data_IF_817792366804
#
_entry.id   IF_817792366804
#
_cell.length_a   1.000
_cell.length_b   1.000
_cell.length_c   1.000
_cell.angle_alpha   90.00
_cell.angle_beta   90.00
_cell.angle_gamma   90.00
#
_symmetry.space_group_name_H-M   'P 1'
#
loop_
_entity.id
_entity.type
_entity.pdbx_description
1 polymer ?
#
# COMPACT_ATOMS: atom_id res chain seq x y z
N UNK A 1 -27.53 -39.06 0.72
CA UNK A 1 -27.25 -37.48 2.34
C UNK A 1 -26.83 -36.66 1.02
N UNK A 2 -27.44 -35.70 -0.03
CA UNK A 2 -26.78 -34.71 -0.84
C UNK A 2 -26.14 -33.54 0.12
N UNK A 3 -25.00 -33.27 -0.20
CA UNK A 3 -24.31 -32.25 0.80
C UNK A 3 -24.63 -31.22 0.19
N UNK A 4 -25.77 -29.99 0.24
CA UNK A 4 -25.65 -28.42 -0.17
C UNK A 4 -24.04 -27.76 0.37
N UNK A 5 -23.35 -27.54 -0.70
CA UNK A 5 -22.01 -26.86 -0.43
C UNK A 5 -22.61 -24.99 -1.22
N UNK A 6 -22.60 -24.49 -0.12
CA UNK A 6 -23.01 -22.85 -0.23
C UNK A 6 -21.87 -22.44 -0.78
N UNK A 7 -21.57 -22.39 -2.02
CA UNK A 7 -20.46 -21.04 -3.04
C UNK A 7 -20.51 -19.85 -2.52
N UNK A 8 -19.82 -19.58 -1.47
CA UNK A 8 -19.94 -18.52 -0.88
C UNK A 8 -19.21 -17.57 -1.79
N UNK A 9 -19.38 -16.24 -2.00
CA UNK A 9 -19.54 -15.16 -3.15
C UNK A 9 -17.92 -14.44 -2.65
N UNK A 10 -17.21 -14.10 -3.50
CA UNK A 10 -15.93 -13.49 -3.43
C UNK A 10 -16.42 -11.80 -2.58
N UNK A 11 -15.56 -11.70 -1.25
CA UNK A 11 -15.56 -10.61 -0.70
C UNK A 11 -15.60 -9.17 -1.83
N UNK A 12 -16.67 -8.42 -2.06
CA UNK A 12 -15.91 -6.93 -2.24
C UNK A 12 -15.35 -5.95 -1.51
N UNK A 13 -14.21 -5.83 -2.22
CA UNK A 13 -13.20 -4.68 -1.48
C UNK A 13 -13.68 -3.13 -0.48
N UNK A 14 -13.08 -2.83 -0.05
CA UNK A 14 -13.37 -0.82 0.23
C UNK A 14 -12.19 -0.36 -0.19
N UNK A 15 -12.26 0.66 -0.65
CA UNK A 15 -11.38 1.53 -0.89
C UNK A 15 -11.49 3.05 -0.36
N UNK A 16 -10.62 3.41 0.52
CA UNK A 16 -10.80 4.46 0.97
C UNK A 16 -9.85 5.22 -0.12
N UNK A 17 -10.31 6.66 -0.27
CA UNK A 17 -9.38 7.82 -1.19
C UNK A 17 -9.00 8.86 -0.06
N UNK A 18 -7.62 8.74 -0.77
CA UNK A 18 -6.95 9.91 0.58
C UNK A 18 -6.44 11.38 0.19
N UNK A 19 -6.40 12.08 0.38
CA UNK A 19 -5.19 13.50 0.06
C UNK A 19 -4.44 13.91 1.50
N UNK A 20 -3.61 14.09 1.41
CA UNK A 20 -3.12 14.62 2.79
C UNK A 20 -2.74 16.08 2.48
N UNK A 21 -2.28 16.39 3.54
CA UNK A 21 -2.23 18.23 3.66
C UNK A 21 -0.86 18.53 2.64
N UNK A 22 -0.41 19.34 1.97
CA UNK A 22 0.62 19.60 1.38
C UNK A 22 1.61 20.23 2.32
N UNK A 23 3.13 19.84 1.95
CA UNK A 23 4.12 20.73 2.59
C UNK A 23 4.12 22.42 2.57
N UNK A 24 4.58 22.87 3.06
CA UNK A 24 4.84 22.53 4.72
C UNK A 24 3.18 22.69 5.50
N UNK A 25 2.82 21.56 5.92
CA UNK A 25 1.62 21.93 6.82
C UNK A 25 2.00 21.22 8.40
N UNK A 26 1.26 22.23 9.57
CA UNK A 26 2.13 21.81 10.70
C UNK A 26 1.50 19.88 11.12
N UNK A 27 2.47 20.19 12.09
CA UNK A 27 2.51 18.51 12.87
C UNK A 27 1.29 18.40 13.05
N UNK A 28 0.15 19.17 14.24
CA UNK A 28 -0.74 18.95 14.63
C UNK A 28 -1.64 18.48 13.37
N UNK A 29 -1.63 18.59 12.32
CA UNK A 29 -3.17 18.37 11.10
C UNK A 29 -2.64 17.26 10.62
N UNK A 30 -1.13 17.21 10.38
CA UNK A 30 -0.90 15.70 9.50
C UNK A 30 -0.88 14.75 10.65
N UNK A 31 -1.07 14.73 12.28
CA UNK A 31 -1.39 14.01 13.27
C UNK A 31 -2.68 13.63 13.17
N UNK A 32 -3.62 14.63 12.75
CA UNK A 32 -4.69 14.39 12.71
C UNK A 32 -5.45 13.67 11.90
N UNK A 33 -4.64 13.72 10.56
CA UNK A 33 -4.88 13.16 9.60
C UNK A 33 -4.52 11.64 9.30
N UNK A 34 -4.03 11.35 10.21
CA UNK A 34 -3.42 9.70 10.10
C UNK A 34 -3.88 9.54 11.22
N UNK A 35 -4.21 9.86 12.39
CA UNK A 35 -5.44 9.35 13.56
C UNK A 35 -6.81 9.14 12.57
N UNK A 36 -7.28 9.65 11.85
CA UNK A 36 -8.59 9.93 11.16
C UNK A 36 -8.55 8.62 10.39
N UNK A 37 -7.55 8.63 9.75
CA UNK A 37 -7.37 7.34 8.51
C UNK A 37 -7.45 6.10 9.14
N UNK A 38 -6.15 6.22 10.35
CA UNK A 38 -6.57 5.01 10.98
C UNK A 38 -7.75 4.50 12.07
N UNK A 39 -8.23 5.58 12.25
CA UNK A 39 -9.80 4.99 12.96
C UNK A 39 -10.60 4.52 11.91
N UNK A 40 -10.70 5.14 10.79
CA UNK A 40 -11.46 4.78 9.90
C UNK A 40 -11.04 3.48 9.28
N UNK A 41 -10.05 2.88 9.03
CA UNK A 41 -9.61 2.03 8.19
C UNK A 41 -9.91 0.86 9.45
N UNK A 42 -9.83 0.96 10.89
CA UNK A 42 -9.87 0.15 12.07
C UNK A 42 -11.65 0.32 11.90
N UNK A 43 -12.52 1.25 12.11
CA UNK A 43 -14.15 0.75 12.19
C UNK A 43 -14.57 0.34 11.09
N UNK A 44 -13.71 0.02 9.65
CA UNK A 44 -13.98 -0.62 8.51
C UNK A 44 -13.80 -2.34 8.94
N UNK A 45 -15.23 -3.06 8.31
CA UNK A 45 -15.11 -4.81 8.95
C UNK A 45 -14.53 -5.69 7.80
N UNK A 46 -14.91 -4.78 6.15
CA UNK A 46 -14.31 -5.36 5.20
C UNK A 46 -13.08 -6.75 5.25
N UNK A 47 -13.06 -7.22 3.95
CA UNK A 47 -12.68 -8.43 4.12
C UNK A 47 -10.98 -7.72 3.38
N UNK A 48 -11.01 -7.10 2.46
CA UNK A 48 -10.07 -6.54 1.33
C UNK A 48 -10.33 -5.27 1.65
N UNK A 49 -9.16 -4.24 2.01
CA UNK A 49 -9.12 -2.87 2.33
C UNK A 49 -8.12 -2.27 0.98
N UNK A 50 -8.32 -1.57 0.84
CA UNK A 50 -7.25 -0.77 -0.24
C UNK A 50 -7.50 0.66 0.12
N UNK A 51 -6.14 1.52 0.41
CA UNK A 51 -6.14 3.03 1.00
C UNK A 51 -5.14 3.20 -0.54
N UNK A 52 -6.20 4.40 -1.56
CA UNK A 52 -5.35 5.18 -2.15
C UNK A 52 -5.35 6.43 -2.39
N UNK A 53 -4.28 7.32 -2.40
CA UNK A 53 -3.88 8.93 -2.28
C UNK A 53 -2.77 9.20 -2.70
N UNK A 54 -2.80 10.36 -2.47
CA UNK A 54 -1.76 11.38 -1.90
C UNK A 54 -1.22 11.28 -1.19
N UNK A 55 -0.38 11.55 -0.76
CA UNK A 55 -0.09 11.63 0.85
C UNK A 55 1.31 12.58 1.23
N UNK A 56 1.94 13.35 0.05
CA UNK A 56 2.89 14.30 0.11
C UNK A 56 4.63 13.45 0.90
N UNK A 57 4.52 12.27 0.77
CA UNK A 57 5.36 11.94 1.74
C UNK A 57 6.36 10.11 0.21
N UNK A 58 7.45 10.16 0.56
CA UNK A 58 8.20 9.00 0.26
C UNK A 58 8.80 8.01 1.24
N UNK A 59 8.39 6.85 1.22
CA UNK A 59 8.87 5.87 1.69
C UNK A 59 10.08 5.11 0.89
N UNK A 60 11.07 5.03 2.19
CA UNK A 60 12.58 4.39 2.00
C UNK A 60 12.27 2.54 1.34
N UNK A 61 12.97 2.27 1.01
CA UNK A 61 13.34 0.78 0.80
C UNK A 61 13.37 0.16 1.99
N UNK A 62 12.23 -0.90 2.16
CA UNK A 62 12.43 -1.83 3.89
C UNK A 62 14.34 -1.66 4.27
N UNK A 63 14.20 -1.87 5.49
CA UNK A 63 15.73 -1.46 5.90
C UNK A 63 16.21 -2.78 6.99
N UNK A 64 15.09 -3.79 7.53
CA UNK A 64 14.95 -4.32 8.36
C UNK A 64 14.22 -5.38 7.99
N UNK A 65 14.50 -6.94 8.44
CA UNK A 65 13.90 -8.27 7.65
C UNK A 65 12.60 -8.12 8.82
N UNK A 66 12.78 -7.56 9.61
CA UNK A 66 10.81 -6.98 10.98
C UNK A 66 9.93 -6.56 9.85
N UNK A 67 10.13 -5.00 9.11
CA UNK A 67 9.07 -4.41 8.72
C UNK A 67 8.92 -5.30 7.25
N UNK A 68 8.36 -6.34 7.43
CA UNK A 68 7.73 -7.03 6.70
C UNK A 68 6.49 -6.05 5.46
N UNK A 69 5.83 -5.20 6.01
CA UNK A 69 5.01 -4.41 5.17
C UNK A 69 5.12 -3.80 3.62
N UNK A 70 6.50 -2.83 4.11
CA UNK A 70 7.07 -2.14 3.26
C UNK A 70 8.31 -3.29 2.58
N UNK A 71 8.16 -3.06 1.04
CA UNK A 71 8.69 -3.60 0.18
C UNK A 71 10.45 -3.29 -0.14
N UNK A 72 11.08 -3.79 -0.71
CA UNK A 72 12.78 -3.37 -0.85
C UNK A 72 12.48 -2.51 -1.84
N UNK A 73 11.68 -2.34 -2.89
CA UNK A 73 11.66 -0.69 -3.85
C UNK A 73 10.83 0.11 -3.67
N UNK A 74 11.15 0.71 -2.78
CA UNK A 74 10.87 1.90 -1.78
C UNK A 74 11.41 3.37 -2.88
N UNK A 75 11.46 4.27 -2.73
CA UNK A 75 11.92 5.56 -3.15
C UNK A 75 13.08 6.21 -2.29
N UNK A 76 13.91 7.51 -2.64
CA UNK A 76 14.42 8.30 -1.45
C UNK A 76 13.37 8.62 -0.79
N UNK A 77 14.14 8.95 0.40
CA UNK A 77 12.90 9.03 1.83
C UNK A 77 12.28 10.72 2.06
N UNK A 78 11.38 11.20 2.76
CA UNK A 78 11.43 12.46 2.95
C UNK A 78 11.00 12.16 4.28
N UNK A 79 10.77 13.38 5.34
CA UNK A 79 10.22 12.95 7.35
C UNK A 79 9.06 12.70 6.69
N UNK A 80 8.05 13.10 6.31
CA UNK A 80 6.32 12.47 6.30
C UNK A 80 6.40 11.10 5.59
N UNK A 81 7.44 10.71 5.14
CA UNK A 81 7.85 9.45 4.67
C UNK A 81 7.74 8.35 6.19
N UNK A 82 8.00 9.11 6.95
CA UNK A 82 8.34 8.30 8.25
C UNK A 82 6.74 7.95 8.90
N UNK A 83 6.43 9.10 9.40
CA UNK A 83 4.89 8.60 9.63
C UNK A 83 3.66 8.23 9.00
N UNK A 84 3.82 7.83 7.20
CA UNK A 84 3.06 7.31 6.50
C UNK A 84 3.54 5.84 6.72
N UNK A 85 4.91 5.26 7.16
CA UNK A 85 5.70 4.43 7.37
C UNK A 85 4.78 3.45 8.96
N UNK A 86 5.21 4.62 9.68
CA UNK A 86 4.48 4.03 11.22
C UNK A 86 2.75 3.66 10.56
N UNK A 87 1.96 4.63 10.09
CA UNK A 87 0.74 4.36 9.95
C UNK A 87 0.60 2.76 9.29
N UNK A 88 1.30 2.52 8.14
CA UNK A 88 1.71 1.53 7.50
C UNK A 88 1.49 0.15 8.76
N UNK A 89 2.01 0.36 9.54
CA UNK A 89 2.83 -0.19 10.63
C UNK A 89 1.71 -0.95 11.48
N UNK A 90 1.29 0.21 11.99
CA UNK A 90 0.70 0.36 13.07
C UNK A 90 -1.32 -0.30 12.34
N UNK A 91 -0.98 0.29 11.19
CA UNK A 91 -2.83 -0.88 10.58
C UNK A 91 -2.76 -1.93 9.86
N UNK A 92 -1.37 -2.41 9.90
CA UNK A 92 -0.64 -3.90 9.69
C UNK A 92 -0.87 -3.91 7.93
N UNK A 93 -0.94 -2.60 7.26
CA UNK A 93 -1.12 -3.00 5.65
C UNK A 93 0.25 -2.91 5.51
N UNK A 94 0.31 -3.00 4.11
CA UNK A 94 1.88 -3.29 3.08
C UNK A 94 0.99 -2.10 1.82
N UNK A 95 2.54 -1.33 2.19
CA UNK A 95 3.27 -0.45 0.91
C UNK A 95 2.62 -1.14 -0.64
N UNK A 96 1.90 -0.71 -1.17
CA UNK A 96 1.84 -1.48 -2.62
C UNK A 96 3.09 -1.56 -3.68
N UNK A 97 3.19 0.16 -3.78
CA UNK A 97 4.25 0.98 -4.21
C UNK A 97 5.62 -0.18 -4.34
N UNK A 98 5.95 -0.34 -3.25
CA UNK A 98 7.71 -0.89 -2.81
C UNK A 98 7.55 -2.46 -2.92
N UNK A 99 6.41 -3.05 -3.47
CA UNK A 99 6.28 -4.85 -3.46
C UNK A 99 6.88 -4.82 -5.03
N UNK A 100 7.10 -4.42 -5.44
CA UNK A 100 7.68 -4.58 -7.40
C UNK A 100 8.72 -3.95 -7.52
N UNK A 101 9.51 -4.66 -8.65
CA UNK A 101 10.47 -3.88 -9.09
C UNK A 101 10.11 -3.61 -10.76
N UNK A 102 10.24 -2.34 -10.69
CA UNK A 102 10.06 -1.36 -11.67
C UNK A 102 11.19 -0.75 -12.10
N UNK A 103 10.76 -0.54 -13.32
CA UNK A 103 12.03 0.58 -14.04
C UNK A 103 11.63 2.11 -13.93
N UNK A 104 12.47 2.92 -13.72
CA UNK A 104 12.50 4.47 -13.10
C UNK A 104 11.25 4.86 -13.72
N UNK A 105 11.17 5.10 -14.91
CA UNK A 105 10.12 6.03 -15.52
C UNK A 105 8.41 4.97 -15.17
N UNK A 106 8.59 4.21 -14.57
CA UNK A 106 7.10 3.73 -13.59
C UNK A 106 6.90 3.98 -12.40
N UNK A 107 7.63 3.98 -11.78
CA UNK A 107 8.03 4.86 -10.76
C UNK A 107 6.92 5.83 -9.76
N UNK A 108 7.63 7.03 -10.42
CA UNK A 108 6.95 8.84 -9.84
C UNK A 108 6.08 8.90 -10.56
N UNK A 109 5.09 9.28 -9.63
CA UNK A 109 3.91 9.63 -9.99
C UNK A 109 3.48 11.16 -10.37
N UNK A 110 4.79 12.25 -9.51
CA UNK A 110 4.55 13.73 -9.74
C UNK A 110 5.64 14.21 -10.48
N UNK A 111 5.53 15.51 -10.89
CA UNK A 111 6.80 15.82 -11.58
C UNK A 111 6.66 17.25 -11.31
N UNK A 112 7.84 18.21 -11.03
CA UNK A 112 7.83 19.37 -10.46
C UNK A 112 7.65 20.24 -12.05
N UNK A 113 7.06 21.60 -11.44
CA UNK A 113 7.70 22.70 -12.06
C UNK A 113 8.49 22.61 -12.43
N UNK A 114 8.69 22.87 -14.04
CA UNK A 114 10.18 22.72 -15.20
C UNK A 114 10.61 21.55 -14.98
N UNK A 115 10.24 20.48 -14.58
CA UNK A 115 10.63 18.91 -14.84
C UNK A 115 11.53 18.48 -14.41
N UNK A 116 12.36 18.89 -13.49
CA UNK A 116 13.43 18.72 -12.65
C UNK A 116 13.55 17.64 -11.61
N UNK A 117 12.33 17.46 -11.03
CA UNK A 117 12.52 16.75 -10.05
C UNK A 117 10.96 15.56 -10.11
N UNK A 118 11.52 14.13 -10.08
CA UNK A 118 10.07 13.24 -10.31
C UNK A 118 10.04 12.76 -8.50
N UNK A 119 8.63 12.61 -8.18
CA UNK A 119 8.90 11.55 -6.47
C UNK A 119 7.55 10.69 -6.89
N UNK A 120 7.44 9.97 -5.68
CA UNK A 120 6.33 8.94 -5.69
C UNK A 120 5.77 9.25 -4.41
N UNK A 121 4.96 10.45 -4.90
CA UNK A 121 3.99 10.77 -3.57
C UNK A 121 2.48 9.98 -3.05
N UNK A 122 2.22 9.42 -4.17
CA UNK A 122 1.02 8.68 -4.42
C UNK A 122 0.94 7.11 -3.94
N UNK A 123 0.23 6.82 -3.29
CA UNK A 123 0.21 5.41 -3.04
C UNK A 123 -0.96 4.63 -2.95
N UNK A 124 -0.68 3.20 -3.28
CA UNK A 124 -1.41 2.33 -3.08
C UNK A 124 -0.68 1.45 -1.84
N UNK A 125 -2.05 1.24 -0.89
CA UNK A 125 -1.99 0.64 0.48
C UNK A 125 -2.78 -0.54 0.41
N UNK A 126 -2.30 -1.63 0.77
CA UNK A 126 -3.47 -2.85 0.88
C UNK A 126 -3.38 -3.91 2.57
N UNK A 127 -4.28 -4.14 2.55
CA UNK A 127 -4.32 -5.24 4.17
C UNK A 127 -4.46 -6.55 3.91
N UNK A 128 -4.05 -7.11 2.46
CA UNK A 128 -3.61 -8.39 2.04
C UNK A 128 -2.50 -8.28 0.86
N UNK A 129 -1.87 -9.00 1.33
CA UNK A 129 -0.44 -9.19 0.23
C UNK A 129 -0.70 -9.88 -1.01
N UNK A 130 -1.01 -10.97 -0.94
CA UNK A 130 -1.81 -11.88 -2.36
C UNK A 130 -2.85 -11.39 -3.35
N UNK A 131 -3.66 -9.86 -2.74
CA UNK A 131 -4.49 -9.51 -3.41
C UNK A 131 -3.83 -8.55 -4.51
N UNK A 132 -2.74 -8.15 -4.30
CA UNK A 132 -2.16 -7.01 -4.84
C UNK A 132 -1.00 -7.71 -5.93
N UNK A 133 -1.67 -7.87 -7.55
CA UNK A 133 -0.59 -8.78 -8.46
C UNK A 133 0.31 -7.47 -9.38
N UNK A 134 0.48 -6.78 -8.97
CA UNK A 134 0.87 -5.22 -10.43
C UNK A 134 0.62 -4.24 -9.88
N UNK A 135 1.75 -3.65 -9.50
CA UNK A 135 1.73 -1.50 -9.36
C UNK A 135 2.74 -1.16 -10.46
N UNK A 136 1.72 0.04 -11.32
CA UNK A 136 3.35 0.95 -12.25
C UNK A 136 2.07 2.25 -12.07
N UNK A 137 3.17 3.35 -12.73
CA UNK A 137 2.35 4.84 -13.12
C UNK A 137 2.68 4.21 -14.83
N UNK A 138 1.51 4.58 -14.91
CA UNK A 138 1.33 4.30 -16.24
C UNK A 138 2.29 5.58 -17.44
N UNK A 139 2.84 5.05 -18.34
CA UNK A 139 3.43 6.20 -19.13
C UNK A 139 2.68 7.01 -20.04
N UNK A 140 3.00 7.94 -20.44
CA UNK A 140 2.42 8.40 -21.53
C UNK A 140 0.91 8.80 -21.36
N UNK A 141 0.66 9.12 -20.67
CA UNK A 141 -0.97 9.52 -20.54
C UNK A 141 -1.14 11.04 -19.76
N UNK A 142 -1.54 11.47 -20.79
CA UNK A 142 -1.66 13.24 -20.32
C UNK A 142 -2.69 13.21 -19.73
N UNK A 143 -2.65 14.09 -18.31
CA UNK A 143 -3.56 14.49 -17.70
C UNK A 143 -3.97 16.22 -17.60
N UNK A 144 -2.95 16.58 -18.09
CA UNK A 144 -2.61 18.13 -17.49
C UNK A 144 -2.37 18.26 -16.22
N UNK A 145 -2.05 17.47 -16.14
CA UNK A 145 -1.32 17.49 -14.16
C UNK A 145 -0.54 17.30 -14.53
N UNK A 146 0.55 17.76 -13.11
CA UNK A 146 1.46 17.25 -12.78
C UNK A 146 1.90 15.84 -12.03
N UNK A 147 0.58 15.50 -11.90
CA UNK A 147 0.93 13.71 -11.21
C UNK A 147 0.02 12.56 -12.20
N UNK A 148 0.89 11.91 -12.83
CA UNK A 148 0.99 10.34 -13.19
C UNK A 148 -0.34 9.60 -12.44
N UNK A 149 -1.11 9.12 -13.68
CA UNK A 149 -1.91 8.20 -13.39
C UNK A 149 -1.22 6.69 -12.69
N UNK A 150 -1.64 6.41 -11.58
CA UNK A 150 -1.35 5.14 -10.69
C UNK A 150 -2.07 4.06 -11.50
N UNK A 151 -1.64 2.86 -11.78
CA UNK A 151 -2.56 1.36 -11.89
C UNK A 151 -1.99 0.72 -10.92
N UNK A 152 -3.22 -0.27 -10.15
CA UNK A 152 -2.87 -1.23 -9.19
C UNK A 152 -3.60 -2.47 -10.09
N UNK A 153 -3.07 -3.87 -9.91
CA UNK A 153 -4.02 -4.84 -10.23
C UNK A 153 -4.26 -5.87 -9.42
N UNK A 154 -5.85 -5.88 -9.15
CA UNK A 154 -6.14 -6.81 -7.89
C UNK A 154 -6.36 -7.97 -8.30
N UNK A 155 -6.49 -8.93 -7.03
CA UNK A 155 -7.09 -10.42 -7.23
C UNK A 155 -8.02 -11.06 -6.09
N UNK A 156 -9.25 -10.51 -6.19
CA UNK A 156 -9.85 -10.86 -4.71
C UNK A 156 -10.60 -12.23 -5.26
N UNK A 157 -9.96 -12.72 -4.84
CA UNK A 157 -10.56 -14.24 -4.63
C UNK A 157 -10.22 -15.30 -3.24
N UNK A 158 -10.99 -16.65 -3.42
CA UNK A 158 -10.65 -17.24 -2.33
C UNK A 158 -9.26 -17.64 -2.27
N UNK A 159 -8.74 -18.08 -3.24
CA UNK A 159 -7.44 -18.43 -3.85
C UNK A 159 -6.28 -17.29 -3.29
N UNK A 160 -6.74 -15.73 -2.72
CA UNK A 160 -5.80 -14.82 -2.28
C UNK A 160 -5.98 -14.75 -0.83
N UNK A 161 -7.25 -15.30 -0.37
CA UNK A 161 -7.42 -15.68 1.29
C UNK A 161 -6.42 -17.04 1.48
N UNK A 162 -6.22 -18.13 0.72
CA UNK A 162 -5.41 -19.06 1.34
C UNK A 162 -4.41 -18.67 1.38
N UNK A 163 -3.89 -18.04 0.50
CA UNK A 163 -2.17 -17.77 0.26
C UNK A 163 -1.79 -16.87 1.89
N UNK A 164 -2.90 -15.80 2.22
CA UNK A 164 -2.39 -15.22 2.71
C UNK A 164 -2.93 -16.01 4.04
N UNK A 165 -3.76 -16.65 4.81
CA UNK A 165 -3.73 -17.85 5.56
C UNK A 165 -2.80 -18.34 5.58
N UNK A 166 -1.88 -19.01 4.77
CA UNK A 166 -0.92 -20.03 4.64
C UNK A 166 0.62 -19.56 4.82
N UNK A 167 0.46 -18.00 4.38
CA UNK A 167 1.57 -17.49 4.84
C UNK A 167 1.98 -16.97 6.23
N UNK A 168 0.76 -16.98 6.94
CA UNK A 168 0.61 -16.28 8.15
C UNK A 168 0.75 -17.30 9.54
N UNK A 169 0.53 -18.84 8.59
CA UNK A 169 0.56 -20.12 9.02
C UNK A 169 2.37 -20.21 9.23
N UNK A 170 2.95 -19.92 8.14
CA UNK A 170 4.51 -19.89 7.76
C UNK A 170 5.07 -19.42 8.89
N UNK A 171 5.06 -18.38 8.89
CA UNK A 171 5.60 -17.37 9.98
C UNK A 171 5.01 -17.27 11.26
N UNK A 172 4.08 -18.59 11.84
CA UNK A 172 4.20 -18.83 13.22
C UNK A 172 4.94 -20.30 13.79
N UNK A 173 4.68 -20.62 12.52
CA UNK A 173 5.95 -22.01 12.70
C UNK A 173 7.20 -22.01 13.32
N UNK A 174 7.38 -22.66 14.21
CA UNK A 174 9.20 -22.42 14.68
C UNK A 174 9.90 -23.32 13.60
N UNK A 175 11.43 -21.92 13.14
CA UNK A 175 12.03 -22.68 12.28
C UNK A 175 13.07 -23.33 12.96
N UNK A 176 12.27 -24.93 12.46
CA UNK A 176 14.20 -25.99 12.85
C UNK A 176 15.40 -25.63 12.39
N UNK A 177 15.93 -25.49 13.34
CA UNK A 177 17.38 -25.67 13.23
C UNK A 177 17.54 -26.98 13.27
N UNK A 178 18.31 -27.19 12.66
CA UNK A 178 18.50 -28.51 12.21
C UNK A 178 20.35 -28.11 12.35
N UNK A 179 20.87 -28.56 13.37
CA UNK A 179 21.95 -28.92 14.41
C UNK A 179 22.45 -30.05 13.46
#
# INVERSE_FOLDING_TARGET
MKRLRRCGSTPAPTIFLVYAAPTPSCDEELEEFYMDLEKLYRENHTFFKVIVGVFNATILPRRAAEELHIGTHGMEWSEEGERLSECIMSTHTIHGNSQFQKHSHFRWAWESPGKQFHNGIDHIIVNRKFCLTDFAVVPKFYTESDHRLLRARFRFSRFSVREERAAKFRKRSPKTVVN
#
